data_IF_028404872300
#
_entry.id   IF_028404872300
#
_cell.length_a   1.000
_cell.length_b   1.000
_cell.length_c   1.000
_cell.angle_alpha   90.00
_cell.angle_beta   90.00
_cell.angle_gamma   90.00
#
_symmetry.space_group_name_H-M   'P 1'
#
loop_
_entity.id
_entity.type
_entity.pdbx_description
1 polymer ?
#
# COMPACT_ATOMS: atom_id res chain seq x y z
N UNK A 1 19.51 44.36 -3.73
CA UNK A 1 18.96 42.98 -3.90
C UNK A 1 19.00 41.87 -3.00
N UNK A 2 17.58 41.68 -2.41
CA UNK A 2 17.44 40.57 -1.12
C UNK A 2 17.65 39.49 -1.57
N UNK A 3 18.23 38.68 -1.35
CA UNK A 3 18.19 36.87 -1.61
C UNK A 3 17.26 36.77 -0.37
N UNK A 4 16.19 36.48 -0.99
CA UNK A 4 15.34 35.32 0.54
C UNK A 4 16.10 34.65 0.71
N UNK A 5 16.27 34.47 2.38
CA UNK A 5 16.74 33.04 2.89
C UNK A 5 16.06 31.89 2.59
N UNK A 6 15.80 31.23 1.73
CA UNK A 6 14.96 30.13 1.72
C UNK A 6 15.29 29.93 2.94
N UNK A 7 13.61 29.70 4.00
CA UNK A 7 13.61 29.53 5.22
C UNK A 7 13.33 27.86 4.92
N UNK A 8 14.40 27.37 6.17
CA UNK A 8 14.16 25.62 6.31
C UNK A 8 13.00 25.02 6.04
N UNK A 9 13.55 24.34 5.06
CA UNK A 9 12.28 23.35 4.60
C UNK A 9 11.69 22.37 6.02
N UNK A 10 10.75 22.63 5.83
CA UNK A 10 9.84 21.66 7.83
C UNK A 10 10.15 20.40 7.22
N UNK A 11 10.83 19.86 8.33
CA UNK A 11 11.35 18.25 8.15
C UNK A 11 10.41 17.39 8.85
N UNK A 12 9.78 16.71 8.55
CA UNK A 12 8.67 15.33 9.05
C UNK A 12 9.16 14.57 10.19
N UNK A 13 8.55 14.36 11.34
CA UNK A 13 8.64 13.74 12.21
C UNK A 13 7.78 13.20 13.08
N UNK A 14 7.52 12.07 13.36
CA UNK A 14 6.19 11.40 13.65
C UNK A 14 6.79 11.69 15.46
N UNK A 15 5.54 11.88 16.09
CA UNK A 15 5.66 12.37 17.48
C UNK A 15 5.26 11.10 18.38
N UNK A 16 4.90 10.10 17.63
CA UNK A 16 4.90 8.97 18.08
C UNK A 16 3.45 9.15 19.56
N UNK A 17 2.30 10.10 18.93
CA UNK A 17 1.64 9.97 19.97
C UNK A 17 0.30 9.26 19.59
N UNK A 18 0.39 7.81 18.76
CA UNK A 18 -1.15 7.41 18.85
C UNK A 18 -1.65 7.83 18.02
N UNK A 19 -2.34 9.04 17.89
CA UNK A 19 -3.58 9.45 17.26
C UNK A 19 -3.90 8.56 15.69
N UNK A 20 -2.79 8.64 15.09
CA UNK A 20 -3.29 7.90 13.58
C UNK A 20 -3.11 6.38 13.87
N UNK A 21 -2.57 5.73 14.68
CA UNK A 21 -2.60 4.56 15.31
C UNK A 21 -3.85 3.91 16.07
N UNK A 22 -4.49 4.95 16.55
CA UNK A 22 -5.63 4.18 17.73
C UNK A 22 -6.73 4.56 16.55
N UNK A 23 -6.67 4.81 15.08
CA UNK A 23 -7.71 4.46 14.39
C UNK A 23 -7.25 4.26 12.62
N UNK A 24 -6.73 3.36 12.41
CA UNK A 24 -5.90 2.67 11.52
C UNK A 24 -7.16 2.12 10.19
N UNK A 25 -8.20 2.04 10.41
CA UNK A 25 -9.34 2.30 9.60
C UNK A 25 -9.88 3.42 8.99
N UNK A 26 -9.98 2.85 7.60
CA UNK A 26 -11.20 4.22 7.55
C UNK A 26 -10.84 5.83 6.82
N UNK A 27 -9.57 5.95 6.93
CA UNK A 27 -9.35 7.37 6.17
C UNK A 27 -9.22 6.85 4.63
N UNK A 28 -10.23 6.71 3.93
CA UNK A 28 -10.62 6.49 2.60
C UNK A 28 -11.39 7.59 1.94
N UNK A 29 -10.67 8.58 1.02
CA UNK A 29 -11.70 9.70 0.16
C UNK A 29 -12.98 8.84 -0.07
N UNK A 30 -14.07 9.77 0.01
CA UNK A 30 -15.33 9.64 -0.35
C UNK A 30 -15.46 8.91 -1.40
N UNK A 31 -14.43 9.38 -2.59
CA UNK A 31 -15.03 8.52 -3.74
C UNK A 31 -13.80 7.39 -4.31
N UNK A 32 -12.82 7.75 -3.24
CA UNK A 32 -12.39 6.02 -3.46
C UNK A 32 -13.36 5.04 -2.84
N UNK A 33 -14.15 5.17 -2.14
CA UNK A 33 -14.95 4.43 -1.33
C UNK A 33 -15.75 4.25 -1.88
N UNK A 34 -16.84 5.02 -2.87
CA UNK A 34 -17.65 4.93 -3.76
C UNK A 34 -17.44 3.91 -4.75
N UNK A 35 -15.84 4.15 -5.44
CA UNK A 35 -15.65 3.35 -6.63
C UNK A 35 -15.59 2.17 -6.26
N UNK A 36 -15.12 1.61 -5.08
CA UNK A 36 -14.51 0.38 -4.78
C UNK A 36 -15.81 -0.38 -4.23
N UNK A 37 -17.11 0.27 -3.87
CA UNK A 37 -18.00 0.18 -3.38
C UNK A 37 -19.18 -0.42 -5.38
N UNK A 38 -18.69 -0.20 -5.81
CA UNK A 38 -19.49 -0.11 -7.41
C UNK A 38 -18.67 -0.85 -8.79
N UNK A 39 -17.19 -1.61 -7.99
CA UNK A 39 -16.34 -1.83 -9.02
C UNK A 39 -15.57 -2.76 -8.73
N UNK A 40 -15.35 -2.61 -7.60
CA UNK A 40 -14.43 -3.78 -6.82
C UNK A 40 -14.77 -5.42 -6.55
N UNK A 41 -16.37 -5.12 -6.71
CA UNK A 41 -17.08 -6.28 -5.80
C UNK A 41 -17.66 -7.52 -7.01
N UNK A 42 -16.75 -7.59 -7.63
CA UNK A 42 -17.05 -8.65 -8.87
C UNK A 42 -17.07 -8.42 -10.08
N UNK A 43 -16.83 -6.45 -10.84
CA UNK A 43 -16.74 -6.19 -11.84
C UNK A 43 -15.56 -6.48 -12.54
N UNK A 44 -14.51 -6.47 -11.36
CA UNK A 44 -13.09 -6.31 -12.20
C UNK A 44 -12.24 -7.89 -11.88
N UNK A 45 -11.20 -8.09 -12.31
CA UNK A 45 -10.17 -9.14 -12.39
C UNK A 45 -10.37 -9.21 -10.72
N UNK A 46 -9.72 -8.25 -10.24
CA UNK A 46 -9.40 -8.66 -8.48
C UNK A 46 -10.65 -8.07 -7.86
N UNK A 47 -10.72 -8.92 -6.81
CA UNK A 47 -12.15 -8.61 -6.15
C UNK A 47 -11.41 -8.43 -5.08
N UNK A 48 -12.52 -7.36 -4.05
CA UNK A 48 -12.03 -6.64 -2.84
C UNK A 48 -12.85 -7.79 -1.99
N UNK A 49 -12.18 -8.56 -1.08
CA UNK A 49 -12.74 -9.43 0.37
C UNK A 49 -13.49 -8.68 1.65
N UNK A 50 -12.43 -7.58 1.24
CA UNK A 50 -13.42 -6.97 2.80
C UNK A 50 -13.97 -5.44 2.63
N UNK A 51 -14.74 -5.29 3.32
CA UNK A 51 -15.43 -3.88 2.90
C UNK A 51 -14.50 -2.52 3.33
N UNK A 52 -14.68 -1.45 3.22
CA UNK A 52 -13.85 -0.20 2.81
C UNK A 52 -14.02 0.27 4.28
N UNK A 53 -14.46 -0.17 5.18
CA UNK A 53 -14.56 0.69 6.50
C UNK A 53 -13.50 -0.36 7.59
N UNK A 54 -13.73 -1.42 6.83
CA UNK A 54 -12.13 -2.70 7.83
C UNK A 54 -11.24 -2.71 7.37
N UNK A 55 -10.71 -1.91 5.97
CA UNK A 55 -9.53 -1.97 5.76
C UNK A 55 -8.36 -1.49 6.48
N UNK A 56 -7.27 -1.83 6.51
CA UNK A 56 -6.34 -1.25 7.03
C UNK A 56 -4.94 -0.95 6.19
N UNK A 57 -3.93 -0.42 6.08
CA UNK A 57 -2.96 -0.25 4.82
C UNK A 57 -3.18 -1.86 4.32
N UNK A 58 -3.00 -1.88 2.74
CA UNK A 58 -2.48 -3.25 2.28
C UNK A 58 -1.17 -3.84 2.10
N UNK A 59 -1.27 -5.19 2.94
CA UNK A 59 0.36 -5.61 2.95
C UNK A 59 0.69 -6.58 1.52
N UNK A 60 1.25 -6.38 1.14
CA UNK A 60 2.21 -7.60 -0.24
C UNK A 60 2.28 -8.78 0.37
N UNK A 61 2.22 -9.89 0.15
CA UNK A 61 2.40 -11.20 -0.09
C UNK A 61 3.76 -11.37 1.08
N UNK A 62 5.22 -10.77 -0.05
CA UNK A 62 6.38 -10.13 1.06
C UNK A 62 5.82 -10.06 2.60
N UNK A 63 5.46 -8.79 2.72
CA UNK A 63 5.06 -7.74 3.48
C UNK A 63 4.17 -8.69 5.08
N UNK A 64 3.22 -9.81 4.22
CA UNK A 64 2.90 -10.32 5.28
C UNK A 64 3.26 -11.64 5.47
N UNK A 65 4.38 -12.01 5.19
CA UNK A 65 4.90 -13.27 5.45
C UNK A 65 5.94 -12.30 6.59
N UNK A 66 6.87 -11.36 6.50
CA UNK A 66 7.64 -10.84 7.44
C UNK A 66 6.53 -10.12 8.85
N UNK A 67 5.57 -9.84 8.52
CA UNK A 67 4.72 -8.82 9.21
C UNK A 67 4.31 -10.56 10.47
N UNK A 68 4.19 -11.58 9.99
CA UNK A 68 3.52 -12.85 10.68
C UNK A 68 4.63 -13.34 11.44
N UNK A 69 5.96 -12.76 11.50
CA UNK A 69 7.62 -13.13 11.81
C UNK A 69 7.33 -12.03 13.01
N UNK A 70 6.84 -10.56 12.96
CA UNK A 70 7.22 -9.50 13.84
C UNK A 70 6.38 -9.52 15.07
N UNK A 71 5.24 -10.25 14.49
CA UNK A 71 4.13 -10.31 15.85
C UNK A 71 4.23 -11.06 16.51
N UNK A 72 5.71 -12.31 16.35
CA UNK A 72 5.32 -13.21 17.56
C UNK A 72 6.65 -12.77 17.97
N UNK A 73 7.37 -12.04 17.67
CA UNK A 73 8.34 -11.40 18.41
C UNK A 73 8.04 -10.79 19.27
N UNK A 74 7.18 -9.33 18.75
CA UNK A 74 6.21 -8.34 19.33
C UNK A 74 5.43 -8.85 20.56
N UNK A 75 5.17 -10.08 20.87
CA UNK A 75 3.66 -10.56 22.01
C UNK A 75 2.48 -9.93 21.51
N UNK A 76 2.21 -9.58 20.24
CA UNK A 76 0.97 -9.31 19.47
C UNK A 76 0.25 -10.15 18.48
N UNK A 77 -1.05 -10.70 18.93
CA UNK A 77 -1.85 -10.93 17.59
C UNK A 77 -2.62 -10.48 16.68
N UNK A 78 -2.09 -10.29 15.85
CA UNK A 78 -2.40 -9.45 14.34
C UNK A 78 -2.75 -10.30 13.37
N UNK A 79 -4.23 -10.76 13.50
CA UNK A 79 -4.75 -11.79 12.42
C UNK A 79 -3.82 -11.28 10.50
N UNK A 80 -3.13 -11.71 10.28
CA UNK A 80 -3.56 -11.33 8.29
C UNK A 80 -4.61 -11.89 7.63
N UNK A 81 -5.23 -10.98 7.15
CA UNK A 81 -6.39 -12.03 6.07
C UNK A 81 -6.21 -11.55 4.56
N UNK A 82 -6.36 -12.11 3.65
CA UNK A 82 -6.78 -11.62 2.46
C UNK A 82 -7.60 -10.37 1.74
N UNK A 83 -7.15 -9.64 1.58
CA UNK A 83 -7.75 -8.40 0.92
C UNK A 83 -8.23 -8.64 -0.23
N UNK A 84 -7.36 -8.57 -1.17
CA UNK A 84 -7.92 -8.61 -2.85
C UNK A 84 -7.48 -10.04 -3.22
N UNK A 85 -7.99 -10.88 -4.33
CA UNK A 85 -8.03 -11.71 -4.61
C UNK A 85 -8.45 -11.90 -5.69
N UNK A 86 -8.24 -12.73 -7.26
CA UNK A 86 -8.38 -13.35 -8.55
C UNK A 86 -8.69 -14.42 -8.02
N UNK A 87 -10.20 -14.84 -8.39
CA UNK A 87 -10.51 -15.96 -8.50
C UNK A 87 -10.09 -16.64 -10.05
N UNK A 88 -9.45 -17.57 -10.07
CA UNK A 88 -9.02 -18.34 -11.60
C UNK A 88 -10.09 -19.16 -12.02
N UNK A 89 -10.62 -18.85 -13.08
CA UNK A 89 -11.58 -19.94 -13.30
C UNK A 89 -11.26 -21.19 -14.08
N UNK A 90 -9.65 -21.10 -14.53
CA UNK A 90 -9.25 -22.03 -15.31
C UNK A 90 -8.72 -22.92 -14.09
N UNK A 91 -8.06 -22.69 -12.71
CA UNK A 91 -7.60 -23.38 -11.75
C UNK A 91 -8.48 -23.93 -11.01
N UNK A 92 -9.43 -22.96 -10.71
CA UNK A 92 -10.19 -22.70 -9.21
C UNK A 92 -9.54 -22.35 -8.07
N UNK A 93 -8.43 -21.73 -8.08
CA UNK A 93 -7.45 -21.29 -7.38
C UNK A 93 -7.73 -20.02 -7.34
N UNK A 94 -7.71 -19.45 -5.74
CA UNK A 94 -8.05 -18.13 -5.26
C UNK A 94 -6.49 -17.34 -5.03
N UNK A 95 -5.89 -16.50 -5.91
CA UNK A 95 -4.85 -15.94 -6.13
C UNK A 95 -4.91 -15.14 -5.29
N UNK A 96 -4.04 -14.50 -3.99
CA UNK A 96 -4.05 -13.79 -2.85
C UNK A 96 -3.36 -12.69 -3.56
N UNK A 97 -3.75 -11.13 -4.24
CA UNK A 97 -2.92 -10.23 -4.53
C UNK A 97 -2.57 -9.59 -3.44
N UNK A 98 -3.39 -8.72 -2.36
CA UNK A 98 -2.97 -8.49 -1.47
C UNK A 98 -3.33 -8.79 0.18
N UNK A 99 -2.65 -8.79 1.48
CA UNK A 99 -3.34 -9.09 2.53
C UNK A 99 -3.36 -7.79 3.44
N UNK A 100 -4.74 -7.34 4.64
CA UNK A 100 -4.23 -6.33 5.08
C UNK A 100 -4.05 -7.35 7.02
N UNK A 101 -4.08 -6.68 7.91
CA UNK A 101 -3.95 -6.22 9.07
C UNK A 101 -5.51 -7.01 9.91
N UNK A 102 -6.44 -7.69 9.92
CA UNK A 102 -7.64 -7.76 10.78
C UNK A 102 -7.24 -7.99 12.58
N UNK A 103 -7.08 -6.32 12.71
CA UNK A 103 -6.96 -5.79 14.07
C UNK A 103 -8.61 -6.35 14.70
N UNK A 104 -8.73 -6.77 15.77
CA UNK A 104 -9.88 -7.08 16.62
C UNK A 104 -11.01 -5.45 17.10
N UNK A 105 -9.86 -4.18 16.76
CA UNK A 105 -10.21 -3.07 17.23
C UNK A 105 -9.69 -2.14 16.24
N UNK A 106 -10.57 -0.53 15.88
CA UNK A 106 -9.72 -0.07 14.83
C UNK A 106 -8.19 0.49 15.09
N UNK A 107 -8.00 0.21 16.07
CA UNK A 107 -6.28 0.41 16.48
C UNK A 107 -5.25 -0.24 16.17
N UNK A 108 -3.76 0.01 16.03
CA UNK A 108 -2.85 -0.61 15.26
C UNK A 108 -2.52 -1.82 16.30
N UNK A 109 -2.36 -3.20 16.00
CA UNK A 109 -2.17 -3.94 17.44
C UNK A 109 -0.79 -3.20 17.56
N UNK A 110 0.41 -3.28 17.34
CA UNK A 110 1.48 -2.54 18.40
C UNK A 110 1.09 -1.45 18.99
N UNK A 111 0.02 -0.75 18.93
CA UNK A 111 -0.26 0.22 20.16
C UNK A 111 -0.42 -0.07 21.00
N UNK A 112 0.25 -0.03 22.02
CA UNK A 112 0.31 -0.42 23.38
C UNK A 112 0.41 0.90 24.26
N UNK A 113 -0.15 1.52 25.01
CA UNK A 113 -0.40 2.58 25.95
C UNK A 113 -0.34 3.95 25.09
N UNK A 114 -0.96 4.19 23.98
CA UNK A 114 -0.36 5.25 23.02
C UNK A 114 0.91 5.11 22.23
N UNK A 115 1.82 4.33 22.79
CA UNK A 115 2.83 3.99 22.18
C UNK A 115 2.97 3.05 20.86
N UNK A 116 3.73 3.17 20.19
CA UNK A 116 4.43 1.89 19.28
C UNK A 116 5.16 0.68 19.77
N UNK A 117 5.19 -0.42 19.83
CA UNK A 117 5.92 -1.30 20.49
C UNK A 117 6.84 -1.57 19.50
N UNK A 118 6.92 -1.29 18.02
CA UNK A 118 7.81 -1.63 17.34
C UNK A 118 8.23 -0.49 16.75
N UNK A 119 8.19 0.96 17.54
CA UNK A 119 9.01 2.16 16.66
C UNK A 119 10.16 2.40 16.02
N UNK A 120 11.09 1.99 16.80
CA UNK A 120 12.71 1.97 16.16
C UNK A 120 12.77 0.89 15.47
N UNK A 121 11.89 -0.05 15.35
CA UNK A 121 12.97 -1.15 14.99
C UNK A 121 11.89 -1.78 13.36
N UNK A 122 10.62 -1.81 13.27
CA UNK A 122 10.10 -1.83 12.33
C UNK A 122 8.58 -1.38 11.96
N UNK A 123 8.25 -0.16 12.41
CA UNK A 123 7.48 0.72 11.87
C UNK A 123 7.61 1.65 10.47
N UNK A 124 8.91 1.65 9.86
CA UNK A 124 8.92 1.54 8.68
C UNK A 124 8.22 0.37 7.67
N UNK A 125 8.20 -0.68 8.03
CA UNK A 125 7.26 -2.06 7.21
C UNK A 125 6.11 -1.67 7.69
N UNK A 126 5.66 -1.69 9.14
CA UNK A 126 4.53 -1.78 9.01
C UNK A 126 3.39 -0.82 8.92
N UNK A 127 4.27 0.49 8.76
CA UNK A 127 3.42 1.71 8.55
C UNK A 127 4.03 2.44 7.55
N UNK A 128 4.45 1.78 6.35
CA UNK A 128 6.05 1.91 5.25
C UNK A 128 5.35 3.84 4.64
N UNK A 129 3.79 3.49 3.94
CA UNK A 129 3.28 4.40 3.71
C UNK A 129 2.89 6.12 4.52
N UNK A 130 2.80 5.72 6.07
CA UNK A 130 2.56 7.21 6.38
C UNK A 130 3.61 7.95 6.54
N UNK A 131 3.40 8.96 6.53
CA UNK A 131 1.82 9.63 7.01
C UNK A 131 1.25 9.93 5.54
N UNK A 132 2.08 9.19 3.96
CA UNK A 132 0.85 9.88 2.82
C UNK A 132 0.12 8.28 2.65
N UNK A 133 -0.95 8.72 1.90
CA UNK A 133 -1.91 7.64 1.70
C UNK A 133 -1.50 7.18 -0.25
N UNK A 134 -0.93 8.12 -0.45
CA UNK A 134 -0.68 8.14 -2.28
C UNK A 134 0.61 8.82 -2.50
N UNK A 135 1.21 8.15 -3.27
CA UNK A 135 2.60 9.55 -3.72
C UNK A 135 1.84 10.58 -4.56
N UNK A 136 2.45 11.39 -5.09
CA UNK A 136 2.02 12.69 -5.81
C UNK A 136 2.25 12.07 -7.45
N UNK A 137 3.05 10.68 -7.58
CA UNK A 137 2.50 9.75 -9.14
C UNK A 137 1.65 9.39 -9.68
N UNK A 138 1.03 9.05 -8.09
CA UNK A 138 -0.68 8.49 -9.02
C UNK A 138 -1.41 9.38 -9.29
N UNK A 139 -1.85 10.35 -10.46
CA UNK A 139 -2.81 11.48 -10.70
C UNK A 139 -4.06 10.37 -10.78
N UNK A 140 -5.39 11.13 -10.53
CA UNK A 140 -6.84 10.98 -11.34
C UNK A 140 -7.11 12.07 -12.40
N UNK A 141 -7.45 11.18 -13.40
CA UNK A 141 -7.67 12.34 -14.77
C UNK A 141 -6.86 13.78 -15.08
N UNK A 142 -5.33 12.83 -14.56
CA UNK A 142 -4.29 13.95 -14.91
C UNK A 142 -4.12 14.87 -14.21
N UNK A 143 -4.84 15.52 -13.13
CA UNK A 143 -5.07 16.00 -12.40
C UNK A 143 -4.38 15.75 -10.67
N UNK A 144 -3.52 16.43 -10.26
CA UNK A 144 -2.40 16.30 -9.34
C UNK A 144 -3.09 16.88 -7.83
N UNK A 145 -3.98 16.12 -7.21
CA UNK A 145 -4.53 17.07 -6.08
C UNK A 145 -3.46 16.29 -4.85
N UNK A 146 -3.17 17.34 -4.17
CA UNK A 146 -2.45 17.78 -2.72
C UNK A 146 -3.87 16.75 -1.54
N UNK A 147 -5.07 17.04 -2.07
CA UNK A 147 -5.70 16.56 -1.43
C UNK A 147 -5.97 15.20 -1.49
N UNK A 148 -6.02 14.38 -0.33
CA UNK A 148 -5.85 13.34 0.12
C UNK A 148 -4.23 12.44 0.13
N UNK A 149 -3.56 13.40 -0.20
CA UNK A 149 -2.15 12.93 -0.33
C UNK A 149 -1.67 12.27 0.78
N UNK A 150 -1.72 12.59 1.95
CA UNK A 150 -1.61 12.68 3.32
C UNK A 150 -2.86 12.25 3.80
N UNK A 151 -2.48 11.42 5.38
CA UNK A 151 -3.26 11.00 6.47
C UNK A 151 -3.23 11.89 7.49
N UNK A 152 -4.19 11.78 7.88
CA UNK A 152 -4.40 12.79 9.36
C UNK A 152 -3.05 12.91 10.40
N UNK A 153 -2.43 13.71 10.13
CA UNK A 153 -1.01 13.89 11.49
C UNK A 153 -0.97 15.28 11.44
N UNK A 154 -1.01 15.36 12.84
CA UNK A 154 -0.67 17.09 13.24
C UNK A 154 0.92 17.26 13.01
N UNK A 155 1.76 16.62 12.91
CA UNK A 155 3.31 16.98 11.71
C UNK A 155 2.98 17.12 10.90
N UNK A 156 1.83 17.05 9.94
CA UNK A 156 1.65 17.69 8.46
C UNK A 156 1.31 18.89 8.58
N UNK A 157 0.77 19.78 10.15
CA UNK A 157 0.65 21.15 9.63
C UNK A 157 1.14 22.10 9.42
N UNK A 158 2.75 22.18 9.77
CA UNK A 158 3.64 22.87 9.57
C UNK A 158 4.15 22.78 7.80
N UNK A 159 4.22 21.87 7.43
CA UNK A 159 4.34 20.73 6.04
C UNK A 159 3.47 21.39 5.18
N UNK A 160 2.35 20.90 5.49
CA UNK A 160 0.93 20.69 3.89
C UNK A 160 1.13 22.24 3.56
N UNK A 161 1.51 23.25 4.61
CA UNK A 161 0.81 24.89 3.42
C UNK A 161 2.23 25.18 3.16
N UNK A 162 3.28 24.68 2.87
CA UNK A 162 4.56 24.85 2.17
C UNK A 162 4.69 23.94 0.75
N UNK A 163 4.17 22.90 0.83
CA UNK A 163 3.85 22.02 -0.57
C UNK A 163 3.66 22.94 -1.44
N UNK A 164 4.67 22.78 -2.62
CA UNK A 164 4.31 23.32 -4.14
C UNK A 164 3.41 22.98 -5.08
N UNK A 165 2.57 23.30 -5.66
CA UNK A 165 1.97 23.28 -6.79
C UNK A 165 2.90 22.49 -7.90
N UNK A 166 3.95 23.60 -8.11
CA UNK A 166 4.53 22.66 -9.65
C UNK A 166 4.98 21.39 -9.16
N UNK A 167 5.24 20.26 -10.12
CA UNK A 167 5.53 19.14 -10.01
C UNK A 167 6.86 18.94 -9.19
N UNK A 168 7.39 19.22 -10.26
CA UNK A 168 9.14 18.94 -10.04
C UNK A 168 9.46 19.82 -8.98
N UNK A 169 8.95 20.80 -7.92
CA UNK A 169 9.45 21.75 -7.35
C UNK A 169 8.33 20.67 -5.88
N UNK A 170 7.76 20.22 -6.14
CA UNK A 170 7.14 19.39 -5.29
C UNK A 170 7.43 18.11 -4.44
N UNK A 171 8.17 17.58 -5.96
CA UNK A 171 8.84 15.94 -5.46
C UNK A 171 10.28 16.68 -4.90
N UNK A 172 11.10 17.73 -5.32
CA UNK A 172 12.15 18.27 -4.67
C UNK A 172 11.69 18.69 -3.03
N UNK A 173 10.47 19.21 -2.52
CA UNK A 173 10.30 19.58 -1.72
C UNK A 173 10.08 18.24 -0.30
N UNK A 174 9.43 17.31 -1.51
CA UNK A 174 8.93 16.05 -0.40
C UNK A 174 10.40 15.09 -0.14
N UNK A 175 11.26 15.21 -0.74
CA UNK A 175 12.06 14.28 -0.97
C UNK A 175 13.01 15.28 0.09
N UNK A 176 13.41 16.50 0.32
CA UNK A 176 13.87 17.05 1.53
C UNK A 176 13.44 16.97 2.85
N UNK A 177 11.56 16.89 2.83
CA UNK A 177 10.73 17.36 3.57
C UNK A 177 10.58 15.63 4.73
N UNK A 178 10.61 14.81 3.98
CA UNK A 178 10.67 13.57 4.40
C UNK A 178 11.95 12.61 4.72
N UNK A 179 13.28 13.00 5.55
CA UNK A 179 14.06 12.51 5.41
C UNK A 179 14.24 10.98 6.22
N UNK A 180 12.72 10.29 6.91
CA UNK A 180 12.53 9.36 7.62
C UNK A 180 12.45 7.90 6.20
N UNK A 181 12.44 8.56 4.80
CA UNK A 181 12.11 7.52 3.74
C UNK A 181 10.35 7.31 3.75
N UNK A 182 9.88 8.31 4.32
CA UNK A 182 8.26 8.23 4.24
C UNK A 182 7.52 8.16 2.70
N UNK A 183 8.15 9.49 2.10
CA UNK A 183 8.08 9.32 0.74
C UNK A 183 8.90 8.58 -0.56
N UNK A 184 9.60 7.98 -0.14
CA UNK A 184 10.35 7.10 -0.96
C UNK A 184 9.42 6.16 -0.86
N UNK A 185 9.26 5.28 0.34
CA UNK A 185 7.76 4.34 0.78
C UNK A 185 6.70 4.46 -0.07
N UNK A 186 6.43 5.85 -0.20
CA UNK A 186 5.09 6.49 -1.02
C UNK A 186 5.30 5.88 -2.90
N UNK A 187 6.02 6.75 -3.23
CA UNK A 187 6.52 6.45 -4.31
C UNK A 187 6.61 4.93 -4.69
N UNK A 188 8.06 4.25 -3.67
CA UNK A 188 7.69 2.58 -4.30
C UNK A 188 6.55 1.60 -4.18
N UNK A 189 5.75 2.42 -3.29
CA UNK A 189 4.01 1.22 -3.21
C UNK A 189 3.50 1.48 -4.28
N UNK A 190 3.58 2.81 -5.24
CA UNK A 190 2.72 3.01 -6.25
C UNK A 190 3.44 2.23 -7.16
N UNK A 191 4.84 2.55 -7.05
CA UNK A 191 5.39 1.31 -7.93
C UNK A 191 5.23 0.11 -8.29
N UNK A 192 5.01 -0.23 -7.08
CA UNK A 192 4.56 -2.23 -7.18
C UNK A 192 2.90 -1.87 -7.31
N UNK A 193 2.06 -1.16 -7.09
CA UNK A 193 0.70 -0.94 -7.47
C UNK A 193 0.88 -1.31 -9.04
N UNK A 194 1.73 -0.39 -9.53
CA UNK A 194 1.34 -0.55 -11.13
C UNK A 194 2.29 -1.64 -11.67
N UNK A 195 3.28 -2.23 -11.13
CA UNK A 195 3.62 -3.62 -11.93
C UNK A 195 2.79 -4.76 -11.35
N UNK A 196 1.99 -4.31 -10.08
CA UNK A 196 1.10 -5.75 -9.97
C UNK A 196 0.03 -5.61 -11.11
N UNK A 197 -0.45 -4.72 -11.36
CA UNK A 197 -1.65 -4.32 -12.50
C UNK A 197 -1.05 -4.74 -13.40
N UNK A 198 -0.20 -4.15 -14.03
CA UNK A 198 0.16 -4.57 -15.29
C UNK A 198 0.52 -6.46 -15.80
N UNK A 199 1.32 -6.56 -14.52
CA UNK A 199 1.37 -8.32 -14.33
C UNK A 199 0.26 -9.12 -14.63
N UNK A 200 -0.96 -8.72 -13.57
CA UNK A 200 -1.96 -8.67 -14.02
C UNK A 200 -2.93 -9.02 -15.44
N UNK A 201 -2.52 -7.88 -15.85
CA UNK A 201 -3.08 -7.63 -17.13
C UNK A 201 -2.25 -8.87 -18.42
N UNK A 202 -1.12 -9.02 -18.32
CA UNK A 202 -0.05 -9.65 -19.38
C UNK A 202 -0.50 -11.04 -19.22
N UNK A 203 -0.74 -11.69 -17.88
CA UNK A 203 -1.35 -13.12 -17.28
C UNK A 203 -2.33 -13.24 -17.97
N UNK A 204 -3.29 -12.43 -17.80
CA UNK A 204 -4.09 -12.19 -18.66
C UNK A 204 -4.68 -12.36 -20.02
N UNK A 205 -4.12 -11.83 -20.56
CA UNK A 205 -3.23 -11.53 -22.05
C UNK A 205 -2.77 -12.62 -22.54
N UNK A 206 -1.76 -13.10 -21.53
CA UNK A 206 -1.22 -14.58 -21.89
C UNK A 206 -1.89 -15.72 -21.46
N UNK A 207 -3.53 -15.55 -21.60
CA UNK A 207 -4.32 -16.74 -21.06
C UNK A 207 -3.57 -17.58 -19.86
N UNK A 208 -2.49 -17.40 -19.34
CA UNK A 208 -2.28 -18.05 -18.09
C UNK A 208 -3.66 -17.93 -16.57
N UNK A 209 -3.88 -16.70 -16.56
CA UNK A 209 -5.53 -16.67 -15.80
C UNK A 209 -6.68 -16.13 -16.62
N UNK A 210 -7.79 -16.61 -16.19
CA UNK A 210 -9.19 -16.31 -16.57
C UNK A 210 -9.57 -15.81 -15.25
N UNK A 211 -9.81 -14.49 -14.82
CA UNK A 211 -10.80 -14.28 -13.73
C UNK A 211 -11.82 -14.33 -13.75
N UNK A 212 -12.90 -15.04 -12.63
CA UNK A 212 -14.10 -14.98 -12.94
C UNK A 212 -14.98 -13.65 -12.52
N UNK A 213 -14.98 -12.78 -13.41
CA UNK A 213 -15.71 -11.94 -13.33
C UNK A 213 -17.22 -11.69 -13.55
N UNK A 214 -18.08 -10.60 -13.26
CA UNK A 214 -19.51 -10.01 -13.55
C UNK A 214 -20.26 -11.05 -12.71
N UNK A 215 -19.87 -11.71 -11.45
CA UNK A 215 -20.22 -12.63 -10.53
C UNK A 215 -21.41 -11.76 -9.64
N UNK A 216 -22.18 -12.37 -8.91
CA UNK A 216 -22.65 -11.52 -7.96
C UNK A 216 -21.63 -11.86 -6.43
N UNK A 217 -21.50 -10.65 -5.69
CA UNK A 217 -20.46 -10.59 -4.76
C UNK A 217 -20.45 -11.77 -3.73
N UNK A 218 -21.15 -12.05 -3.38
CA UNK A 218 -21.81 -12.79 -2.12
C UNK A 218 -21.30 -14.91 -2.79
N UNK A 219 -21.40 -14.69 -4.12
CA UNK A 219 -20.90 -16.06 -4.49
C UNK A 219 -19.31 -16.13 -5.31
N UNK A 220 -19.01 -14.96 -5.26
CA UNK A 220 -17.38 -15.04 -5.53
C UNK A 220 -16.66 -15.12 -4.39
N UNK A 221 -17.13 -14.39 -3.34
CA UNK A 221 -16.37 -14.01 -1.90
C UNK A 221 -16.84 -15.89 -1.36
N UNK A 222 -17.71 -16.00 -1.49
CA UNK A 222 -18.14 -17.61 -1.04
C UNK A 222 -16.74 -18.47 -1.62
N UNK A 223 -16.63 -18.45 -3.14
CA UNK A 223 -15.68 -19.48 -3.82
C UNK A 223 -14.14 -19.04 -3.53
N UNK A 224 -13.63 -17.66 -3.59
CA UNK A 224 -12.58 -17.49 -2.93
C UNK A 224 -12.47 -18.10 -1.88
N UNK A 225 -13.00 -18.08 -0.02
CA UNK A 225 -12.89 -18.65 1.02
C UNK A 225 -12.87 -20.11 0.82
N UNK A 226 -13.69 -20.90 -0.26
CA UNK A 226 -13.34 -22.10 -0.25
C UNK A 226 -12.25 -23.03 -1.32
N UNK A 227 -11.88 -21.97 -2.43
CA UNK A 227 -10.90 -22.35 -3.09
C UNK A 227 -9.84 -21.91 -2.30
N UNK A 228 -8.64 -23.21 -2.91
CA UNK A 228 -7.10 -23.45 -2.99
C UNK A 228 -6.51 -22.09 -3.09
N UNK A 229 -5.96 -21.48 -1.98
CA UNK A 229 -5.35 -20.20 -2.01
C UNK A 229 -3.73 -20.42 -2.27
N UNK A 230 -3.23 -19.15 -3.06
CA UNK A 230 -1.20 -18.95 -3.36
C UNK A 230 -1.39 -17.54 -3.25
N UNK A 231 -0.40 -17.20 -3.06
CA UNK A 231 0.18 -16.21 -2.92
C UNK A 231 0.46 -15.45 -4.44
N UNK A 232 0.20 -14.23 -4.46
CA UNK A 232 0.54 -13.53 -6.09
C UNK A 232 1.79 -14.33 -6.80
N UNK A 233 3.01 -13.98 -5.83
CA UNK A 233 4.31 -13.93 -6.13
C UNK A 233 4.80 -15.30 -6.24
N UNK A 234 4.32 -16.48 -5.54
CA UNK A 234 4.06 -17.52 -5.51
C UNK A 234 3.26 -18.46 -6.67
N UNK A 235 2.32 -17.52 -7.26
CA UNK A 235 1.75 -18.11 -8.28
C UNK A 235 2.68 -17.74 -9.97
N UNK A 236 3.14 -16.56 -9.44
CA UNK A 236 4.04 -16.15 -10.82
C UNK A 236 4.84 -16.91 -10.76
N UNK A 237 5.68 -17.74 -9.73
CA UNK A 237 6.48 -18.99 -10.18
C UNK A 237 5.55 -20.19 -10.78
N UNK A 238 4.72 -20.51 -9.87
CA UNK A 238 3.85 -21.95 -10.21
C UNK A 238 3.64 -21.55 -11.70
N UNK A 239 3.28 -20.70 -12.39
CA UNK A 239 2.91 -20.98 -13.53
C UNK A 239 3.64 -20.52 -14.89
N UNK A 240 5.18 -20.57 -13.96
CA UNK A 240 5.90 -19.97 -15.07
C UNK A 240 6.48 -18.74 -15.76
N UNK A 241 5.85 -17.88 -15.00
CA UNK A 241 5.48 -16.68 -15.58
C UNK A 241 6.56 -15.63 -15.33
N UNK A 242 7.52 -15.80 -13.79
CA UNK A 242 8.87 -15.35 -13.52
C UNK A 242 9.58 -16.40 -12.84
N UNK A 243 10.84 -17.01 -12.48
CA UNK A 243 11.86 -17.71 -12.23
C UNK A 243 11.85 -17.13 -10.70
N UNK A 244 11.97 -17.84 -9.82
CA UNK A 244 11.80 -17.44 -8.14
C UNK A 244 12.85 -16.84 -8.26
N UNK A 245 14.17 -16.22 -8.94
CA UNK A 245 15.49 -16.05 -8.58
C UNK A 245 15.16 -14.08 -9.00
N UNK A 246 14.12 -14.19 -9.64
CA UNK A 246 13.99 -12.74 -10.26
C UNK A 246 12.88 -12.49 -9.53
N UNK A 247 11.84 -13.07 -9.20
CA UNK A 247 11.15 -12.63 -7.73
C UNK A 247 11.77 -12.00 -6.70
N UNK A 248 12.52 -13.12 -6.00
CA UNK A 248 13.51 -12.41 -4.95
C UNK A 248 14.25 -11.39 -5.30
N UNK A 249 14.94 -10.83 -6.48
CA UNK A 249 15.78 -9.94 -6.51
C UNK A 249 14.85 -8.22 -7.04
N UNK A 250 13.44 -8.83 -7.95
CA UNK A 250 12.36 -7.94 -7.26
C UNK A 250 12.37 -7.48 -6.08
N UNK A 251 11.78 -8.20 -5.43
CA UNK A 251 11.10 -7.99 -3.72
C UNK A 251 12.65 -7.03 -3.22
N UNK A 252 13.63 -7.56 -3.20
CA UNK A 252 15.06 -6.74 -2.67
C UNK A 252 15.03 -5.66 -3.13
N UNK A 253 14.48 -5.06 -4.44
CA UNK A 253 14.05 -3.96 -4.31
C UNK A 253 13.11 -2.83 -4.64
N UNK A 254 12.02 -3.64 -4.24
CA UNK A 254 11.09 -2.77 -3.48
C UNK A 254 11.56 -2.48 -2.23
N UNK A 255 11.79 -3.43 -1.61
CA UNK A 255 12.79 -3.45 -0.01
C UNK A 255 13.89 -2.23 0.09
N UNK A 256 14.38 -1.93 -0.40
CA UNK A 256 15.49 -0.84 -0.92
C UNK A 256 15.21 0.60 -1.59
N UNK A 257 13.50 0.38 -1.88
CA UNK A 257 13.20 1.76 -2.72
C UNK A 257 14.15 1.83 -3.79
N UNK A 258 14.75 1.20 -4.43
CA UNK A 258 15.58 1.41 -5.56
C UNK A 258 14.53 2.17 -7.05
N UNK A 259 13.80 1.29 -7.30
CA UNK A 259 13.14 1.61 -8.37
C UNK A 259 12.52 3.37 -8.09
N UNK A 260 12.42 3.58 -6.70
CA UNK A 260 11.68 4.80 -5.85
C UNK A 260 12.85 5.95 -6.10
N UNK A 261 14.04 5.46 -5.22
CA UNK A 261 15.22 6.32 -5.51
C UNK A 261 15.35 6.55 -7.32
N UNK A 262 15.63 5.87 -8.32
CA UNK A 262 15.94 6.31 -10.09
C UNK A 262 14.57 7.43 -10.32
N UNK A 263 13.65 6.77 -9.76
CA UNK A 263 11.91 7.33 -10.60
C UNK A 263 12.25 9.39 -10.18
N UNK A 264 12.26 9.36 -8.42
CA UNK A 264 12.89 10.70 -8.17
C UNK A 264 13.82 11.72 -8.84
N UNK A 265 15.26 10.38 -8.57
CA UNK A 265 16.76 11.23 -9.49
C UNK A 265 16.48 12.37 -10.63
N UNK A 266 15.17 11.56 -11.43
CA UNK A 266 14.67 12.49 -12.89
C UNK A 266 14.23 13.62 -12.57
N UNK A 267 13.72 13.69 -11.36
CA UNK A 267 13.47 15.48 -10.64
C UNK A 267 14.38 16.21 -10.01
N UNK A 268 15.59 15.77 -9.63
CA UNK A 268 16.16 16.15 -8.38
C UNK A 268 17.66 16.87 -9.42
#
# INVERSE_FOLDING_TARGET
MFIPIRSEIPKFKCNACGTCCSHIRGIIPKEDREFVKEHAFGKLPVVQLVPVGQMTFPLWDWEAKRFSEWQHEANVDARIKPLRAILDSNSNKAIIVTYFMNGLTDACPFLKENKCSIYHTKRAYVCRLFPFNRSPFISRDGMQLKEGMFGECGAMEKILPQVPEDFNEMIKFLSEAFPDGSFLNAVQNDIVVEWTNKAIIDLMRKNIIKPAMNYPYDFLSKRIVNAKKIDFTDFLVESNYMARKEIEDLINRFDNNTDAKERIAHYI
#
